data_IF_515039636995
#
_entry.id   IF_515039636995
#
_cell.length_a   1.000
_cell.length_b   1.000
_cell.length_c   1.000
_cell.angle_alpha   90.00
_cell.angle_beta   90.00
_cell.angle_gamma   90.00
#
_symmetry.space_group_name_H-M   'P 1'
#
loop_
_entity.id
_entity.type
_entity.pdbx_description
1 polymer ?
#
# COMPACT_ATOMS: atom_id res chain seq x y z
N UNK A 1 -11.37 -3.98 1.36
CA UNK A 1 -9.58 -3.22 2.24
C UNK A 1 -9.47 -3.29 3.72
N UNK A 2 -8.96 -4.18 4.48
CA UNK A 2 -8.96 -3.75 5.70
C UNK A 2 -7.15 -3.74 6.34
N UNK A 3 -6.83 -3.18 6.63
CA UNK A 3 -5.32 -2.95 7.43
C UNK A 3 -5.23 -3.71 8.56
N UNK A 4 -4.35 -5.07 8.47
CA UNK A 4 -3.65 -5.44 9.28
C UNK A 4 -3.08 -4.50 10.36
N UNK A 5 -1.70 -4.26 9.97
CA UNK A 5 -1.29 -3.63 10.35
C UNK A 5 0.30 -2.57 9.87
N UNK A 6 0.70 -2.04 10.52
CA UNK A 6 1.67 -0.76 9.94
C UNK A 6 2.92 -0.78 10.55
N UNK A 7 4.38 -1.21 9.34
CA UNK A 7 4.91 -1.18 10.28
C UNK A 7 6.25 -0.14 9.61
N UNK A 8 6.86 1.04 10.13
CA UNK A 8 7.53 1.73 10.04
C UNK A 8 9.13 1.26 9.89
N UNK A 9 9.27 1.37 8.56
CA UNK A 9 10.45 1.06 8.08
C UNK A 9 11.98 2.24 8.31
N UNK A 10 11.68 3.53 8.25
CA UNK A 10 12.30 4.71 8.17
C UNK A 10 11.24 6.02 8.75
N UNK A 11 11.62 6.90 9.05
CA UNK A 11 10.62 8.07 9.84
C UNK A 11 9.79 8.44 8.56
N UNK A 12 10.25 8.51 7.46
CA UNK A 12 9.46 8.59 5.96
C UNK A 12 9.07 7.54 5.05
N UNK A 13 8.92 5.71 5.75
CA UNK A 13 8.83 5.30 4.54
C UNK A 13 8.01 4.45 6.49
N UNK A 14 6.55 3.39 5.55
CA UNK A 14 5.84 2.91 6.08
C UNK A 14 5.31 2.00 5.17
N UNK A 15 5.57 0.24 5.34
CA UNK A 15 4.71 -0.81 5.16
C UNK A 15 3.57 -0.93 6.11
N UNK A 16 2.25 -0.71 4.83
CA UNK A 16 1.40 -1.14 5.35
C UNK A 16 0.70 -2.95 4.70
N UNK A 17 0.22 -3.76 5.72
CA UNK A 17 -0.16 -4.83 5.73
C UNK A 17 -1.55 -4.87 5.86
N UNK A 18 -2.22 -5.60 4.66
CA UNK A 18 -3.86 -5.09 4.79
C UNK A 18 -3.99 -6.72 3.83
N UNK A 19 -5.23 -6.91 4.29
CA UNK A 19 -6.36 -7.96 3.66
C UNK A 19 -7.38 -8.07 2.68
N UNK A 20 -7.44 -8.46 1.64
CA UNK A 20 -7.73 -7.39 0.53
C UNK A 20 -8.27 -8.94 -0.35
N UNK A 21 -9.34 -9.22 -1.01
CA UNK A 21 -9.72 -10.39 -1.73
C UNK A 21 -9.03 -10.19 -3.22
N UNK A 22 -9.39 -8.92 -3.89
CA UNK A 22 -8.75 -8.87 -5.41
C UNK A 22 -6.87 -8.85 -4.62
N UNK A 23 -6.73 -8.20 -4.10
CA UNK A 23 -4.89 -7.89 -3.80
C UNK A 23 -4.24 -10.07 -3.73
N UNK A 24 -5.18 -10.61 -3.25
CA UNK A 24 -5.21 -12.28 -2.71
C UNK A 24 -4.82 -12.82 -3.72
N UNK A 25 -5.36 -12.65 -5.10
CA UNK A 25 -5.17 -12.82 -6.72
C UNK A 25 -4.64 -12.00 -7.48
N UNK A 26 -4.06 -11.15 -6.71
CA UNK A 26 -3.08 -9.99 -7.55
C UNK A 26 -1.46 -11.33 -8.28
N UNK A 27 -1.06 -10.42 -9.26
CA UNK A 27 0.08 -11.58 -10.32
C UNK A 27 1.35 -10.46 -9.14
N UNK A 28 2.53 -10.92 -9.40
CA UNK A 28 3.55 -10.06 -9.53
C UNK A 28 3.78 -9.39 -10.77
N UNK A 29 4.01 -7.98 -10.72
CA UNK A 29 4.15 -6.84 -11.88
C UNK A 29 2.84 -5.93 -11.47
N UNK A 30 1.59 -6.42 -11.01
CA UNK A 30 -0.04 -5.19 -11.08
C UNK A 30 0.42 -4.49 -9.78
N UNK A 31 -0.28 -3.40 -10.00
CA UNK A 31 -0.12 -2.50 -8.88
C UNK A 31 -1.22 -1.87 -8.68
N UNK A 32 -1.83 -1.16 -7.35
CA UNK A 32 -2.81 -0.95 -7.12
C UNK A 32 -2.56 0.24 -6.79
N UNK A 33 -4.19 1.16 -7.34
CA UNK A 33 -4.65 2.42 -7.07
C UNK A 33 -5.11 2.69 -5.46
N UNK A 34 -4.31 3.83 -4.81
CA UNK A 34 -4.56 4.15 -3.05
C UNK A 34 -5.62 5.25 -3.49
N UNK A 35 -6.32 5.64 -3.05
CA UNK A 35 -7.47 6.44 -2.72
C UNK A 35 -6.89 7.52 -1.70
N UNK A 36 -6.54 8.45 -1.18
CA UNK A 36 -6.32 8.88 -0.23
C UNK A 36 -7.57 9.93 0.10
N UNK A 37 -8.69 9.93 1.25
CA UNK A 37 -9.44 10.34 1.39
C UNK A 37 -9.00 12.24 1.54
N UNK A 38 -9.48 13.10 0.95
CA UNK A 38 -9.07 14.17 0.75
C UNK A 38 -7.99 14.76 -0.62
N UNK A 39 -7.26 13.73 -0.98
CA UNK A 39 -6.11 14.09 -1.60
C UNK A 39 -6.34 13.67 -3.18
N UNK A 40 -5.13 13.15 -3.98
CA UNK A 40 -5.69 12.54 -5.10
C UNK A 40 -5.36 10.86 -5.11
N UNK A 41 -5.73 10.13 -6.04
CA UNK A 41 -5.31 8.37 -6.03
C UNK A 41 -4.10 8.51 -6.99
N UNK A 42 -3.30 7.66 -5.98
CA UNK A 42 -1.91 7.25 -6.47
C UNK A 42 -1.48 6.06 -6.51
N UNK A 43 -1.09 5.73 -7.92
CA UNK A 43 -0.28 4.06 -8.02
C UNK A 43 0.60 3.42 -6.84
N UNK A 44 0.47 2.60 -6.36
CA UNK A 44 1.32 1.84 -5.68
C UNK A 44 1.61 0.38 -6.11
N UNK A 45 2.76 -0.04 -5.65
CA UNK A 45 3.10 -1.23 -5.80
C UNK A 45 3.03 -2.03 -5.12
N UNK A 46 2.74 -3.26 -5.15
CA UNK A 46 2.26 -4.40 -3.84
C UNK A 46 3.90 -5.10 -3.73
N UNK A 47 4.16 -5.00 -2.42
CA UNK A 47 5.56 -5.70 -2.18
C UNK A 47 5.36 -7.47 -1.41
N UNK A 48 4.17 -7.43 -1.25
CA UNK A 48 3.88 -8.93 -0.93
C UNK A 48 3.00 -9.32 -1.43
N UNK A 49 2.29 -10.20 -1.93
CA UNK A 49 1.21 -10.84 -2.81
C UNK A 49 1.30 -12.41 -2.00
N UNK A 50 -0.43 -12.24 -1.32
CA UNK A 50 -0.46 -13.64 -0.85
C UNK A 50 -1.84 -13.87 0.36
N UNK A 51 -2.16 -14.30 1.02
CA UNK A 51 -2.94 -14.42 1.95
C UNK A 51 -2.84 -12.93 2.70
N UNK A 52 -2.03 -12.48 2.82
CA UNK A 52 -1.72 -10.67 3.00
C UNK A 52 -0.76 -9.88 2.40
N UNK A 53 -1.30 -8.75 1.77
CA UNK A 53 -1.12 -7.82 0.98
C UNK A 53 -0.06 -6.79 1.44
N UNK A 54 0.88 -6.28 0.82
CA UNK A 54 1.37 -5.06 1.47
C UNK A 54 1.97 -3.94 0.42
N UNK A 55 1.79 -2.72 0.79
CA UNK A 55 2.07 -1.60 0.10
C UNK A 55 3.33 -0.88 0.85
N UNK A 56 4.37 -0.86 0.04
CA UNK A 56 5.42 0.37 0.81
C UNK A 56 5.39 1.79 0.71
N UNK A 57 4.75 2.56 1.74
CA UNK A 57 4.58 4.08 0.97
C UNK A 57 5.83 4.82 1.68
N UNK A 58 6.52 5.98 0.65
CA UNK A 58 7.48 6.81 1.21
C UNK A 58 6.41 8.43 1.35
N UNK A 59 6.81 9.02 2.39
CA UNK A 59 6.05 10.57 2.49
C UNK A 59 7.10 11.15 1.93
N UNK A 60 7.08 11.10 0.59
CA UNK A 60 7.23 11.93 -0.44
C UNK A 60 7.12 13.28 -0.07
N UNK A 61 7.14 14.30 0.54
CA UNK A 61 6.83 15.31 0.73
C UNK A 61 5.31 15.61 1.45
N UNK A 62 5.21 17.24 1.93
CA UNK A 62 3.26 17.68 2.16
C UNK A 62 2.91 17.52 1.09
N UNK A 63 1.39 17.50 0.71
CA UNK A 63 1.00 17.75 -0.28
C UNK A 63 1.58 18.89 -0.73
N UNK A 64 1.57 19.56 -1.70
CA UNK A 64 1.85 20.67 -2.07
C UNK A 64 1.03 21.03 -4.04
#
# INVERSE_FOLDING_TARGET
>A
MRVLRVEGETEDVATLYFRDGLCASAEPGQFMMVWIPGDEEVPMSLSTIGEEASITVKAVGPTS
#
